data_IF_864643653785
#
_entry.id   IF_864643653785
#
_cell.length_a   1.000
_cell.length_b   1.000
_cell.length_c   1.000
_cell.angle_alpha   90.00
_cell.angle_beta   90.00
_cell.angle_gamma   90.00
#
_symmetry.space_group_name_H-M   'P 1'
#
loop_
_entity.id
_entity.type
_entity.pdbx_description
1 polymer ?
#
# COMPACT_ATOMS: atom_id res chain seq x y z
N UNK A 1 1.08 -0.43 0.55
CA UNK A 1 0.03 -1.85 0.74
C UNK A 1 1.18 -2.76 0.46
N UNK A 2 1.51 -3.84 1.61
CA UNK A 2 2.42 -4.74 1.63
C UNK A 2 1.53 -6.15 1.85
N UNK A 3 2.48 -6.92 1.02
CA UNK A 3 1.90 -8.34 1.07
C UNK A 3 2.90 -9.34 1.70
N UNK A 4 2.68 -10.01 2.79
CA UNK A 4 3.68 -10.84 3.65
C UNK A 4 2.69 -12.26 3.76
N UNK A 5 4.17 -13.12 3.25
CA UNK A 5 3.52 -14.55 3.62
C UNK A 5 4.50 -15.61 4.60
N UNK A 6 3.43 -15.79 5.67
CA UNK A 6 4.36 -16.49 6.42
C UNK A 6 5.56 -17.82 6.20
N UNK A 7 6.01 -17.81 6.42
CA UNK A 7 7.22 -18.77 5.44
C UNK A 7 7.56 -18.56 3.63
N UNK A 8 8.61 -18.20 3.65
CA UNK A 8 9.86 -18.02 2.70
C UNK A 8 9.64 -17.24 1.58
N UNK A 9 8.45 -16.30 1.50
CA UNK A 9 8.24 -15.32 0.23
C UNK A 9 7.72 -14.03 0.74
N UNK A 10 8.36 -12.90 0.58
CA UNK A 10 8.02 -11.78 0.77
C UNK A 10 7.96 -10.53 0.03
N UNK A 11 6.60 -10.06 -0.17
CA UNK A 11 6.27 -8.58 -1.16
C UNK A 11 6.62 -6.94 -0.37
N UNK A 12 6.73 -6.10 -1.09
CA UNK A 12 6.92 -4.92 -0.83
C UNK A 12 6.57 -4.22 -1.45
N UNK A 13 6.21 -3.03 -0.45
CA UNK A 13 5.76 -1.79 -0.39
C UNK A 13 5.69 -0.71 -1.59
N UNK A 14 4.27 -0.06 -1.65
CA UNK A 14 4.29 1.34 -2.06
C UNK A 14 5.11 2.44 -1.86
N UNK A 15 5.90 3.27 -2.67
CA UNK A 15 6.72 4.50 -2.31
C UNK A 15 7.14 4.71 -3.21
N UNK A 16 7.47 5.81 -3.91
CA UNK A 16 8.10 6.83 -4.66
C UNK A 16 9.30 7.13 -5.37
N UNK A 17 10.37 6.02 -4.79
CA UNK A 17 11.24 5.11 -5.39
C UNK A 17 11.83 3.71 -4.85
N UNK A 18 12.53 2.93 -5.81
CA UNK A 18 13.69 1.51 -5.90
C UNK A 18 14.03 1.15 -4.64
N UNK A 19 13.78 1.93 -3.61
CA UNK A 19 14.68 1.65 -2.32
C UNK A 19 14.15 0.15 -1.55
N UNK A 20 12.83 0.52 -1.91
CA UNK A 20 11.86 -1.10 -1.40
C UNK A 20 12.28 -2.36 -1.25
N UNK A 21 12.67 -2.98 -2.52
CA UNK A 21 12.91 -3.61 -3.81
C UNK A 21 14.86 -3.77 -2.80
N UNK A 22 15.53 -3.34 -2.45
CA UNK A 22 16.70 -3.65 -2.46
C UNK A 22 16.58 -4.43 -0.41
N UNK A 23 16.07 -3.51 0.08
CA UNK A 23 15.91 -3.76 1.22
C UNK A 23 14.88 -5.39 1.74
N UNK A 24 14.04 -5.85 0.88
CA UNK A 24 13.55 -6.74 0.78
C UNK A 24 14.20 -7.51 0.73
N UNK A 25 15.28 -7.62 -0.42
CA UNK A 25 16.07 -8.86 -0.58
C UNK A 25 17.18 -8.88 0.41
N UNK A 26 17.85 -7.80 0.62
CA UNK A 26 18.35 -7.90 2.10
C UNK A 26 18.03 -8.09 3.22
N UNK A 27 16.54 -8.52 3.66
CA UNK A 27 16.39 -9.09 4.41
C UNK A 27 16.20 -10.79 3.98
N UNK A 28 16.23 -11.13 3.15
CA UNK A 28 16.44 -12.64 2.82
C UNK A 28 15.22 -12.82 2.58
N UNK A 29 14.76 -12.14 1.74
CA UNK A 29 13.69 -12.33 0.65
C UNK A 29 13.86 -13.13 -1.00
N UNK A 30 13.52 -13.95 -1.60
CA UNK A 30 13.82 -14.79 -2.52
C UNK A 30 12.68 -13.97 -3.74
N UNK A 31 11.48 -14.15 -3.67
CA UNK A 31 11.02 -13.46 -4.65
C UNK A 31 10.03 -11.91 -4.17
N UNK A 32 10.24 -11.09 -5.01
CA UNK A 32 9.95 -9.74 -5.04
C UNK A 32 9.20 -9.14 -5.77
N UNK A 33 8.15 -8.16 -5.58
CA UNK A 33 7.72 -7.76 -6.95
C UNK A 33 7.48 -6.60 -6.41
N UNK A 34 7.50 -4.89 -7.18
CA UNK A 34 7.32 -4.16 -6.60
C UNK A 34 6.10 -3.57 -7.63
N UNK A 35 4.98 -2.96 -7.68
CA UNK A 35 3.93 -2.35 -8.30
C UNK A 35 3.84 -1.40 -7.65
N UNK A 36 3.37 -0.54 -8.49
CA UNK A 36 3.22 1.11 -8.56
C UNK A 36 1.85 0.93 -8.79
N UNK A 37 1.10 1.76 -7.38
CA UNK A 37 -0.35 1.34 -7.29
C UNK A 37 -0.89 2.96 -6.20
N UNK A 38 -1.73 3.48 -6.55
CA UNK A 38 -2.14 4.41 -6.10
C UNK A 38 -3.55 4.22 -5.12
N UNK A 39 -3.11 4.50 -3.84
CA UNK A 39 -4.70 3.64 -2.86
C UNK A 39 -5.32 4.32 -2.78
N UNK A 40 -5.59 5.71 -3.21
CA UNK A 40 -7.01 6.14 -3.26
C UNK A 40 -7.81 6.50 -4.37
N UNK A 41 -7.00 5.08 -5.50
CA UNK A 41 -7.34 5.00 -6.43
C UNK A 41 -8.01 3.04 -6.65
N UNK A 42 -9.52 3.01 -6.65
CA UNK A 42 -9.62 1.72 -6.62
C UNK A 42 -9.44 0.71 -7.83
N UNK A 43 -9.46 1.78 -8.67
CA UNK A 43 -8.63 0.11 -9.92
C UNK A 43 -7.43 0.01 -9.64
N UNK A 44 -6.43 0.96 -9.03
CA UNK A 44 -5.18 0.67 -8.65
C UNK A 44 -4.93 -0.11 -7.85
N UNK A 45 -6.17 -0.08 -7.02
CA UNK A 45 -6.13 -1.28 -5.42
C UNK A 45 -6.31 -2.92 -6.19
N UNK A 46 -7.45 -2.32 -6.88
CA UNK A 46 -7.77 -3.79 -7.83
C UNK A 46 -6.46 -4.71 -8.53
N UNK A 47 -6.06 -4.27 -9.12
CA UNK A 47 -4.60 -4.13 -10.21
C UNK A 47 -3.43 -4.70 -9.30
N UNK A 48 -3.35 -4.38 -7.93
CA UNK A 48 -1.98 -4.62 -6.77
C UNK A 48 -2.71 -6.02 -6.85
N UNK A 49 -3.96 -6.09 -6.06
CA UNK A 49 -4.56 -7.55 -5.52
C UNK A 49 -4.11 -8.64 -6.83
N UNK A 50 -4.42 -8.10 -7.78
CA UNK A 50 -4.79 -8.99 -9.02
C UNK A 50 -3.08 -9.62 -9.50
N UNK A 51 -2.68 -8.60 -9.56
CA UNK A 51 -0.93 -8.89 -10.27
C UNK A 51 -0.58 -9.75 -9.24
N UNK A 52 -0.74 -9.37 -7.67
CA UNK A 52 -0.41 -10.49 -6.86
C UNK A 52 -0.62 -11.60 -6.55
N UNK A 53 -1.77 -12.03 -6.72
CA UNK A 53 -2.44 -13.07 -7.08
C UNK A 53 -1.92 -14.12 -8.21
N UNK A 54 -1.64 -13.30 -9.46
CA UNK A 54 -1.59 -13.64 -10.42
C UNK A 54 -0.58 -14.32 -10.14
N UNK A 55 0.83 -13.73 -9.41
CA UNK A 55 2.35 -13.55 -9.47
C UNK A 55 2.93 -15.39 -8.13
N UNK A 56 2.02 -15.12 -7.35
CA UNK A 56 2.00 -16.16 -6.05
C UNK A 56 0.79 -16.86 -5.29
N UNK A 57 -0.21 -16.76 -6.37
CA UNK A 57 -1.26 -17.59 -6.87
C UNK A 57 -2.24 -17.14 -5.15
N UNK A 58 -1.90 -16.71 -4.58
CA UNK A 58 -2.81 -15.76 -3.19
C UNK A 58 -2.51 -14.89 -2.58
N UNK A 59 -2.88 -14.57 -2.03
CA UNK A 59 -2.92 -12.98 -0.90
C UNK A 59 -3.21 -13.54 0.61
N UNK A 60 -2.53 -13.67 1.03
CA UNK A 60 -2.33 -14.01 2.93
C UNK A 60 -2.32 -12.67 3.37
N UNK A 61 -1.57 -11.42 3.53
CA UNK A 61 -1.84 -10.85 4.53
C UNK A 61 -1.36 -9.53 3.60
N UNK A 62 -2.37 -7.98 4.37
CA UNK A 62 -2.26 -7.32 3.47
C UNK A 62 -1.94 -6.30 4.12
N UNK A 63 -1.03 -5.54 4.93
CA UNK A 63 -0.96 -4.38 5.51
C UNK A 63 -1.26 -3.16 4.20
N UNK A 64 -1.49 -2.43 5.37
CA UNK A 64 -2.47 -1.13 4.49
C UNK A 64 -1.78 -0.22 5.46
N UNK A 65 -0.32 0.20 5.00
CA UNK A 65 0.56 1.05 5.65
C UNK A 65 0.31 2.43 4.74
N UNK A 66 -0.18 2.62 3.34
CA UNK A 66 -0.05 3.57 2.89
C UNK A 66 -1.16 5.02 3.38
N UNK A 67 -0.58 6.00 3.76
CA UNK A 67 -1.40 6.86 4.53
C UNK A 67 -0.29 8.33 3.92
N UNK A 68 -0.86 9.42 3.95
CA UNK A 68 -0.35 11.13 3.83
C UNK A 68 -0.98 11.81 4.78
N UNK A 69 0.08 12.81 5.30
CA UNK A 69 0.08 13.01 6.66
C UNK A 69 -0.01 14.93 5.98
N UNK A 70 -1.27 15.44 6.82
CA UNK A 70 -1.18 17.47 6.40
C UNK A 70 -1.34 17.15 8.08
N UNK A 71 0.03 18.16 7.93
CA UNK A 71 0.03 19.06 9.40
C UNK A 71 -0.14 20.57 9.18
N UNK A 72 -1.33 20.82 9.98
CA UNK A 72 -2.19 21.78 10.22
C UNK A 72 -2.18 22.57 11.64
N UNK A 73 -2.21 23.19 11.71
CA UNK A 73 -3.00 23.64 13.47
C UNK A 73 -4.21 23.42 13.20
N UNK A 74 -5.04 23.24 14.30
CA UNK A 74 -6.62 22.63 14.31
C UNK A 74 -7.24 24.37 14.22
N UNK A 75 -6.49 25.49 13.99
CA UNK A 75 -7.01 26.64 14.24
C UNK A 75 -7.13 27.49 12.79
N UNK A 76 -6.24 26.32 12.05
CA UNK A 76 -6.27 26.96 10.45
C UNK A 76 -7.38 26.34 9.85
N UNK A 77 -7.60 25.04 9.83
CA UNK A 77 -8.70 24.25 9.40
C UNK A 77 -9.95 24.79 9.19
N UNK A 78 -9.89 25.61 8.46
CA UNK A 78 -11.53 26.48 7.89
C UNK A 78 -12.16 25.56 7.46
N UNK A 79 -12.07 24.66 6.90
CA UNK A 79 -12.88 23.64 6.41
C UNK A 79 -12.77 21.97 6.44
N UNK A 80 -13.52 21.45 7.05
CA UNK A 80 -13.35 20.07 7.53
C UNK A 80 -13.00 19.05 5.76
N UNK A 81 -13.80 19.35 4.81
CA UNK A 81 -13.06 19.08 4.05
C UNK A 81 -11.84 19.07 3.34
N UNK A 82 -11.18 19.75 3.47
CA UNK A 82 -9.77 19.99 3.66
C UNK A 82 -8.74 18.28 4.38
N UNK A 83 -9.27 17.92 4.99
CA UNK A 83 -9.19 16.26 5.61
C UNK A 83 -9.65 15.67 4.91
N UNK A 84 -10.70 15.59 3.83
CA UNK A 84 -10.85 14.60 2.87
C UNK A 84 -10.36 13.94 2.27
N UNK A 85 -8.85 14.08 1.79
CA UNK A 85 -8.27 12.99 1.07
C UNK A 85 -7.34 12.31 1.88
N UNK A 86 -7.11 12.74 3.54
CA UNK A 86 -6.90 12.16 4.98
C UNK A 86 -7.73 10.96 4.80
N UNK A 87 -9.09 11.35 5.01
CA UNK A 87 -9.79 10.07 5.41
C UNK A 87 -9.97 8.62 4.21
N UNK A 88 -10.15 9.58 2.61
CA UNK A 88 -10.27 8.80 1.80
C UNK A 88 -8.81 7.94 1.92
N UNK A 89 -7.51 8.45 1.75
CA UNK A 89 -6.20 7.45 1.60
C UNK A 89 -6.34 6.13 1.69
N UNK A 90 -7.09 5.49 2.79
CA UNK A 90 -7.30 3.70 2.85
C UNK A 90 -9.15 3.59 2.56
N UNK A 91 -9.77 4.07 2.31
CA UNK A 91 -10.97 4.06 1.83
C UNK A 91 -10.98 2.86 0.93
N UNK A 92 -10.27 3.15 -0.24
CA UNK A 92 -10.52 2.70 -1.39
C UNK A 92 -9.85 0.65 -1.24
N UNK A 93 -9.11 0.58 -0.37
CA UNK A 93 -8.66 -0.72 -0.14
C UNK A 93 -9.05 -1.25 0.83
N UNK A 94 -10.54 -0.80 1.59
CA UNK A 94 -11.09 -1.16 2.72
C UNK A 94 -12.47 -2.01 1.60
N UNK A 95 -12.62 -1.56 0.41
CA UNK A 95 -13.46 -2.08 -0.43
C UNK A 95 -12.77 -3.92 -0.80
N UNK A 96 -12.28 -3.92 -0.05
CA UNK A 96 -11.94 -5.55 -1.36
C UNK A 96 -11.53 -6.29 0.27
N UNK A 97 -11.37 -6.23 1.29
CA UNK A 97 -11.36 -7.12 2.36
C UNK A 97 -13.17 -7.16 2.65
#
# INVERSE_FOLDING_TARGET
MKVIKEKHELAYEYARRDCSLAIAKSLGSLDVISIIADVSKVQDCKRFVDQTVQRFGRLDHLVNNAGITSLCSINEVTDIAMLTPLMASKAALISFL
#
